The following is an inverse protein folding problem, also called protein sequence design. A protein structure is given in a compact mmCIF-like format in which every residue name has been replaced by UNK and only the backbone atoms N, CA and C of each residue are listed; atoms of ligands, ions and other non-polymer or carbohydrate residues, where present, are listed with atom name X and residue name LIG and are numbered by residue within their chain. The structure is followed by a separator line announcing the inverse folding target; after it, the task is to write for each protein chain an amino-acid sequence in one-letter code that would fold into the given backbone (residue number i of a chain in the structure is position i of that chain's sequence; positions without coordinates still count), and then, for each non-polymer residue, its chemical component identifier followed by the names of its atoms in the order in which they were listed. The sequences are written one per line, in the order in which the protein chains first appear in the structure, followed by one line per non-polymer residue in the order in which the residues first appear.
data_IF_304078695463
#
_entry.id   IF_304078695463
#
_cell.length_a   1.000
_cell.length_b   1.000
_cell.length_c   1.000
_cell.angle_alpha   90.00
_cell.angle_beta   90.00
_cell.angle_gamma   90.00
#
_symmetry.space_group_name_H-M   'P 1'
#
loop_
_entity.id
_entity.type
_entity.pdbx_description
1 polymer ?
#
# COMPACT_ATOMS: atom_id res chain seq x y z
N UNK A 1 5.53 -11.27 -5.77
CA UNK A 1 5.88 -9.33 -5.56
C UNK A 1 6.82 -8.12 -6.18
N UNK A 2 6.27 -7.55 -6.43
CA UNK A 2 7.05 -6.63 -7.34
C UNK A 2 7.66 -5.31 -6.59
N UNK A 3 8.57 -4.58 -6.72
CA UNK A 3 9.50 -3.66 -5.95
C UNK A 3 8.26 -2.40 -5.33
N UNK A 4 7.26 -2.67 -5.82
CA UNK A 4 6.29 -1.66 -5.40
C UNK A 4 5.53 -1.98 -3.96
N UNK A 5 5.77 -3.42 -3.62
CA UNK A 5 4.80 -4.42 -3.01
C UNK A 5 5.33 -4.15 -1.27
N UNK A 6 4.50 -3.70 -0.18
CA UNK A 6 4.83 -3.26 1.15
C UNK A 6 5.54 -4.78 1.68
N UNK A 7 6.81 -5.20 2.03
CA UNK A 7 7.16 -6.17 2.68
C UNK A 7 7.08 -5.64 4.48
N UNK A 8 7.23 -4.83 4.70
CA UNK A 8 7.08 -4.11 6.32
C UNK A 8 5.48 -3.81 6.28
N UNK A 9 3.96 -4.51 6.90
CA UNK A 9 2.89 -3.89 6.81
C UNK A 9 3.11 -3.12 8.18
N UNK A 10 3.56 -3.23 9.10
CA UNK A 10 3.86 -2.82 10.05
C UNK A 10 4.47 -1.25 9.91
N UNK A 11 4.99 -0.65 8.95
CA UNK A 11 5.51 0.32 9.16
C UNK A 11 5.51 0.84 7.29
N UNK A 12 4.92 -0.03 6.78
CA UNK A 12 4.89 0.41 5.40
C UNK A 12 5.81 0.79 4.43
N UNK A 13 7.02 -0.18 4.75
CA UNK A 13 8.17 -0.30 3.90
C UNK A 13 8.00 -1.34 2.73
N UNK A 14 8.62 -0.45 1.99
CA UNK A 14 8.27 -1.19 0.40
C UNK A 14 9.53 -2.05 -0.05
N UNK A 15 9.79 -3.44 -0.80
CA UNK A 15 10.76 -3.63 -1.52
C UNK A 15 12.12 -3.14 -1.86
N UNK A 16 11.37 -2.24 -3.12
CA UNK A 16 12.09 -0.63 -3.72
C UNK A 16 12.85 0.10 -2.45
N UNK A 17 12.24 0.20 -1.66
CA UNK A 17 12.72 1.20 -0.40
C UNK A 17 13.84 0.21 0.33
N UNK A 18 13.88 -0.84 0.90
CA UNK A 18 14.42 -1.66 1.22
C UNK A 18 16.06 -1.89 0.25
N UNK A 19 15.95 -2.30 -0.98
CA UNK A 19 17.24 -2.17 -1.76
C UNK A 19 17.51 -1.19 -2.44
N UNK A 20 16.76 -0.09 -2.22
CA UNK A 20 17.40 1.52 -2.31
C UNK A 20 18.23 1.58 -0.80
N UNK A 21 17.99 1.45 0.35
CA UNK A 21 18.52 1.27 1.61
C UNK A 21 19.75 1.11 1.22
N UNK A 22 19.59 -0.38 1.40
CA UNK A 22 21.26 -1.26 0.96
C UNK A 22 21.96 -0.90 -0.05
N UNK A 23 21.33 -0.12 -1.30
CA UNK A 23 22.60 0.30 -2.32
C UNK A 23 22.99 1.81 -1.61
N UNK A 24 22.37 2.80 -1.00
CA UNK A 24 23.17 3.69 -0.66
C UNK A 24 23.90 3.41 0.53
N UNK A 25 22.78 3.17 1.62
CA UNK A 25 23.53 2.81 2.93
C UNK A 25 24.82 2.08 3.41
N UNK A 26 24.36 0.94 2.53
CA UNK A 26 25.60 0.08 2.30
C UNK A 26 25.69 -0.89 4.17
N UNK A 27 24.74 -1.33 4.51
CA UNK A 27 24.17 -1.72 5.80
C UNK A 27 25.15 -2.91 5.84
N UNK A 28 25.72 -3.24 6.93
CA UNK A 28 27.25 -4.43 6.90
C UNK A 28 26.72 -5.28 7.84
N UNK A 29 25.21 -5.84 8.27
CA UNK A 29 24.56 -6.52 8.91
C UNK A 29 23.38 -6.45 8.28
N UNK A 30 22.20 -7.90 8.60
CA UNK A 30 20.69 -7.69 8.24
C UNK A 30 19.99 -6.81 9.45
N UNK A 31 20.63 -6.97 10.20
CA UNK A 31 19.75 -6.00 11.10
C UNK A 31 19.49 -4.69 11.06
N UNK A 32 20.62 -3.68 10.46
CA UNK A 32 20.94 -2.30 10.18
C UNK A 32 19.51 -2.18 9.21
N UNK A 33 18.81 -3.09 8.29
CA UNK A 33 17.74 -2.45 7.93
C UNK A 33 16.39 -2.46 8.36
N UNK A 34 16.41 -2.29 10.00
CA UNK A 34 15.64 -1.56 11.03
C UNK A 34 15.58 -0.11 10.55
N UNK A 35 16.87 0.26 10.77
CA UNK A 35 17.04 2.11 10.23
C UNK A 35 16.49 2.29 9.26
N UNK A 36 15.81 1.55 7.84
CA UNK A 36 15.31 1.40 6.84
C UNK A 36 13.64 1.74 7.07
N UNK A 37 12.83 3.04 8.11
CA UNK A 37 11.55 3.02 8.63
C UNK A 37 11.23 1.81 9.01
N UNK A 38 11.76 1.30 10.47
CA UNK A 38 11.94 0.55 11.61
C UNK A 38 11.24 -1.13 10.78
N UNK A 39 11.88 -1.08 9.80
CA UNK A 39 11.41 -2.60 9.17
C UNK A 39 11.97 -3.47 10.11
N UNK A 40 10.92 -4.79 10.34
CA UNK A 40 10.99 -5.70 11.80
C UNK A 40 11.30 -5.26 12.68
N UNK A 41 10.43 -5.08 13.22
CA UNK A 41 10.70 -4.10 14.89
C UNK A 41 9.36 -4.08 15.36
N UNK A 42 8.61 -4.60 14.73
CA UNK A 42 6.56 -4.85 14.66
C UNK A 42 6.66 -6.37 14.48
N UNK A 43 5.34 -6.58 14.30
CA UNK A 43 5.05 -8.20 14.24
C UNK A 43 6.22 -9.20 13.93
N UNK A 44 7.23 -8.76 13.21
CA UNK A 44 8.59 -9.88 13.22
C UNK A 44 8.43 -9.99 11.72
N UNK A 45 6.90 -10.93 11.11
CA UNK A 45 7.16 -11.41 9.86
C UNK A 45 7.65 -10.96 9.49
N UNK A 46 8.26 -9.85 8.63
CA UNK A 46 8.87 -9.45 7.52
C UNK A 46 10.49 -10.03 7.70
N UNK A 47 11.16 -9.76 9.12
CA UNK A 47 12.26 -10.32 9.10
C UNK A 47 13.43 -11.29 8.24
N UNK A 48 12.57 -12.79 8.34
CA UNK A 48 13.39 -13.34 7.56
C UNK A 48 13.48 -12.84 5.77
N UNK A 49 12.64 -12.02 5.18
CA UNK A 49 12.77 -11.71 4.07
C UNK A 49 13.98 -10.55 3.96
N UNK A 50 13.66 -9.51 4.91
CA UNK A 50 14.98 -8.94 5.53
C UNK A 50 16.30 -9.64 5.16
N UNK A 51 16.20 -10.47 6.08
CA UNK A 51 17.63 -11.65 5.95
C UNK A 51 18.09 -11.37 4.68
N UNK A 52 16.99 -12.25 3.74
CA UNK A 52 16.86 -12.64 2.26
C UNK A 52 17.55 -11.27 1.42
N UNK A 53 17.00 -10.21 1.54
CA UNK A 53 17.54 -8.98 0.42
C UNK A 53 18.48 -8.98 0.72
N UNK A 54 19.02 -9.29 2.30
CA UNK A 54 20.34 -8.24 2.72
C UNK A 54 21.41 -9.16 2.00
N UNK A 55 21.16 -10.79 2.20
CA UNK A 55 22.10 -11.57 1.54
C UNK A 55 22.08 -11.49 0.07
N UNK A 56 21.17 -11.38 -0.83
CA UNK A 56 20.88 -11.20 -1.70
C UNK A 56 21.96 -9.99 -2.17
N UNK A 57 21.35 -8.99 -2.12
CA UNK A 57 22.37 -7.61 -2.24
C UNK A 57 23.73 -7.82 -1.82
N UNK A 58 23.87 -8.53 -0.93
CA UNK A 58 25.45 -8.62 -0.91
C UNK A 58 26.00 -9.54 -2.13
N UNK A 59 25.65 -10.32 -2.75
CA UNK A 59 25.97 -11.24 -3.69
C UNK A 59 25.46 -10.66 -4.85
N UNK A 60 25.25 -9.78 -4.91
CA UNK A 60 25.10 -9.29 -6.19
C UNK A 60 23.66 -8.98 -7.09
N UNK A 61 22.65 -10.33 -6.51
CA UNK A 61 21.82 -11.26 -6.71
C UNK A 61 20.10 -10.17 -6.51
N UNK A 62 19.18 -10.68 -7.72
CA UNK A 62 18.02 -10.24 -6.90
C UNK A 62 17.49 -11.05 -6.45
N UNK A 63 16.45 -10.11 -4.91
CA UNK A 63 15.31 -11.38 -4.87
C UNK A 63 14.31 -12.24 -5.40
N UNK A 64 14.42 -13.37 -5.86
CA UNK A 64 13.85 -13.90 -6.65
C UNK A 64 12.62 -15.17 -6.21
N UNK A 65 13.13 -15.29 -4.61
CA UNK A 65 11.80 -15.89 -3.81
C UNK A 65 10.60 -15.15 -3.67
N UNK A 66 11.18 -13.26 -3.50
CA UNK A 66 10.22 -12.56 -3.55
C UNK A 66 9.49 -12.13 -4.70
N UNK A 67 9.61 -12.42 -5.98
CA UNK A 67 9.38 -12.74 -7.11
C UNK A 67 8.25 -13.54 -7.15
N UNK A 68 8.30 -14.31 -6.38
CA UNK A 68 7.47 -16.19 -7.02
C UNK A 68 6.19 -15.96 -6.09
N UNK A 69 6.46 -15.20 -4.98
CA UNK A 69 5.28 -14.99 -4.24
C UNK A 69 4.31 -13.85 -4.59
N UNK A 70 2.88 -13.92 -4.51
CA UNK A 70 2.22 -12.25 -4.43
C UNK A 70 2.06 -11.87 -3.54
N UNK A 71 1.63 -10.77 -3.49
CA UNK A 71 1.44 -9.55 -2.62
C UNK A 71 0.10 -9.99 -1.49
N UNK A 72 -0.68 -10.40 -1.97
CA UNK A 72 -2.50 -11.49 -1.47
C UNK A 72 -1.77 -12.50 -0.47
N UNK A 73 -1.13 -13.41 -1.26
CA UNK A 73 -0.21 -14.38 -0.61
C UNK A 73 0.35 -14.29 0.79
N UNK A 74 1.38 -12.76 0.81
CA UNK A 74 2.25 -12.95 1.68
C UNK A 74 1.44 -11.75 2.80
N UNK A 75 0.54 -11.43 2.34
CA UNK A 75 -0.48 -10.57 3.51
C UNK A 75 -1.04 -11.76 4.25
N UNK A 76 -1.99 -12.56 3.76
CA UNK A 76 -2.41 -13.91 4.22
C UNK A 76 -1.26 -14.91 5.27
N UNK A 77 -0.02 -14.92 5.00
CA UNK A 77 0.49 -15.77 5.63
C UNK A 77 1.00 -14.70 6.80
N UNK A 78 0.83 -13.64 6.81
CA UNK A 78 1.12 -12.50 7.87
C UNK A 78 0.03 -12.68 8.49
N UNK A 79 -1.05 -13.12 8.16
CA UNK A 79 -1.99 -12.70 8.85
C UNK A 79 -1.69 -14.45 10.07
N UNK A 80 -1.57 -15.21 9.23
CA UNK A 80 -1.71 -17.10 9.86
C UNK A 80 -0.63 -16.60 11.16
N UNK A 81 0.55 -15.98 10.46
CA UNK A 81 1.65 -15.82 11.47
C UNK A 81 1.55 -15.22 12.81
N UNK A 82 0.69 -14.12 12.73
CA UNK A 82 -0.03 -13.45 13.72
C UNK A 82 -0.61 -14.01 14.90
N UNK A 83 -1.88 -14.55 13.90
CA UNK A 83 -3.01 -15.33 14.45
C UNK A 83 -2.44 -16.58 15.40
N UNK A 84 -1.26 -17.14 14.91
CA UNK A 84 -0.82 -18.50 15.58
C UNK A 84 -0.07 -17.99 17.39
N UNK A 85 -0.15 -16.36 17.11
CA UNK A 85 0.35 -16.19 18.44
C UNK A 85 1.55 -15.96 18.41
N UNK A 86 2.25 -15.44 17.69
CA UNK A 86 3.34 -14.91 17.20
C UNK A 86 3.64 -13.06 17.29
N UNK A 87 4.42 -12.37 16.92
CA UNK A 87 4.73 -11.39 17.54
C UNK A 87 3.60 -10.48 16.83
N UNK A 88 3.30 -9.02 17.76
CA UNK A 88 2.23 -8.05 17.70
C UNK A 88 2.55 -7.05 16.87
N UNK A 89 1.42 -6.70 15.87
CA UNK A 89 1.88 -5.35 15.14
C UNK A 89 1.20 -4.32 15.83
N UNK A 90 2.17 -3.14 15.81
CA UNK A 90 1.92 -1.65 16.19
C UNK A 90 0.37 -0.86 16.00
N UNK A 91 0.07 0.16 16.89
CA UNK A 91 -1.34 0.20 16.46
C UNK A 91 -0.78 1.56 15.22
N UNK A 92 -1.80 1.33 14.35
CA UNK A 92 -1.80 1.96 13.05
C UNK A 92 -1.34 1.50 11.99
N UNK A 93 -0.52 -0.36 12.21
CA UNK A 93 -0.35 -1.01 11.40
C UNK A 93 -1.73 -1.40 10.16
N UNK A 94 -0.96 -1.67 9.12
CA UNK A 94 -2.34 -2.34 7.87
C UNK A 94 -2.52 -3.10 8.64
N UNK A 95 -4.27 -3.60 8.10
CA UNK A 95 -5.21 -4.29 9.31
C UNK A 95 -4.75 -5.65 8.58
N UNK A 96 -5.24 -6.99 9.22
CA UNK A 96 -4.94 -8.23 8.53
C UNK A 96 -6.39 -8.55 7.98
N UNK A 97 -5.71 -9.36 6.66
CA UNK A 97 -7.05 -9.60 5.70
C UNK A 97 -8.31 -10.54 7.20
N UNK A 98 -9.15 -10.19 6.85
CA UNK A 98 -10.50 -10.89 7.24
C UNK A 98 -10.95 -12.15 6.21
N UNK A 99 -10.86 -11.79 5.26
CA UNK A 99 -10.97 -12.90 4.58
C UNK A 99 -9.96 -12.92 3.39
N UNK A 100 -9.21 -14.54 3.01
CA UNK A 100 -8.39 -14.62 1.61
C UNK A 100 -8.71 -13.70 0.04
N UNK A 101 -9.25 -13.27 0.27
CA UNK A 101 -9.95 -13.06 -1.71
C UNK A 101 -9.68 -11.44 -1.55
N UNK A 102 -9.45 -10.61 -0.35
CA UNK A 102 -9.66 -9.48 0.16
C UNK A 102 -8.26 -8.50 -0.15
N UNK A 103 -7.17 -9.56 0.06
CA UNK A 103 -6.01 -9.02 -0.06
C UNK A 103 -5.43 -8.42 -1.93
N UNK A 104 -6.11 -8.31 -2.91
CA UNK A 104 -5.55 -7.65 -4.28
C UNK A 104 -6.35 -6.35 -4.79
N UNK A 105 -6.56 -5.66 -3.64
CA UNK A 105 -7.04 -4.39 -3.65
C UNK A 105 -7.00 -3.25 -3.42
N UNK A 106 -5.58 -3.22 -2.56
CA UNK A 106 -5.53 -1.49 -1.69
C UNK A 106 -4.56 -1.15 -2.31
N UNK A 107 -4.37 -0.56 -4.01
CA UNK A 107 -3.76 0.20 -4.55
C UNK A 107 -4.59 1.01 -5.93
N UNK A 108 -5.70 0.70 -5.83
CA UNK A 108 -6.50 1.18 -6.89
C UNK A 108 -7.53 2.50 -5.97
N UNK A 109 -7.52 3.63 -5.46
CA UNK A 109 -7.77 4.89 -5.60
C UNK A 109 -6.88 5.81 -4.20
N UNK A 110 -6.24 6.62 -5.00
CA UNK A 110 -6.52 8.18 -4.19
C UNK A 110 -5.89 8.71 -5.45
N UNK A 111 -6.29 9.03 -6.64
CA UNK A 111 -6.84 10.18 -7.83
C UNK A 111 -8.20 9.75 -8.20
N UNK A 112 -8.88 10.94 -8.29
CA UNK A 112 -10.33 11.40 -9.22
C UNK A 112 -11.11 10.77 -7.82
N UNK A 113 -12.02 12.36 -7.32
CA UNK A 113 -13.34 12.51 -7.44
C UNK A 113 -13.71 14.18 -7.16
N UNK A 114 -12.71 14.88 -7.62
CA UNK A 114 -13.66 16.09 -7.68
C UNK A 114 -14.77 15.80 -9.19
N UNK A 115 -16.04 15.80 -8.58
CA UNK A 115 -17.17 15.66 -10.28
C UNK A 115 -17.34 17.28 -10.95
N UNK A 116 -16.50 16.99 -11.88
CA UNK A 116 -17.17 17.62 -13.27
C UNK A 116 -18.23 16.33 -13.92
N UNK A 117 -19.42 17.36 -14.12
CA UNK A 117 -20.26 17.18 -15.26
C UNK A 117 -21.79 17.82 -14.71
N UNK A 118 -22.11 18.14 -16.35
CA UNK A 118 -23.58 18.38 -16.92
C UNK A 118 -24.40 18.79 -15.93
N UNK A 119 -25.61 19.68 -16.38
CA UNK A 119 -26.02 19.38 -17.74
C UNK A 119 -26.83 20.93 -18.22
N UNK A 120 -27.08 21.31 -19.45
CA UNK A 120 -27.88 22.54 -19.80
C UNK A 120 -29.07 22.45 -20.06
N UNK A 121 -29.73 23.21 -19.89
CA UNK A 121 -31.40 23.42 -19.88
C UNK A 121 -31.59 25.11 -20.49
N UNK A 122 -32.34 24.85 -21.93
CA UNK A 122 -33.02 26.01 -21.99
C UNK A 122 -34.44 25.90 -21.58
N UNK A 123 -34.94 27.55 -20.80
CA UNK A 123 -36.33 27.59 -20.97
C UNK A 123 -36.42 28.77 -20.50
N UNK A 124 -36.72 29.90 -21.19
CA UNK A 124 -37.47 30.31 -21.81
C UNK A 124 -38.90 30.85 -21.05
N UNK A 125 -38.66 31.92 -19.70
CA UNK A 125 -39.81 32.35 -18.95
C UNK A 125 -40.41 33.98 -20.23
N UNK A 126 -41.40 32.91 -20.51
CA UNK A 126 -42.67 33.78 -21.45
C UNK A 126 -43.76 33.91 -20.39
N UNK A 127 -44.54 34.34 -19.98
CA UNK A 127 -45.38 34.44 -19.31
C UNK A 127 -45.29 36.27 -18.11
N UNK A 128 -46.17 37.30 -18.97
CA UNK A 128 -47.78 37.61 -19.11
C UNK A 128 -47.42 38.68 -19.70
N UNK A 129 -48.53 38.74 -20.81
CA UNK A 129 -49.32 40.21 -21.37
C UNK A 129 -50.62 39.99 -20.29
N UNK A 130 -51.30 41.31 -20.16
CA UNK A 130 -51.34 42.67 -21.20
C UNK A 130 -51.66 43.86 -20.65
N UNK A 131 -51.63 44.63 -21.74
CA UNK A 131 -51.50 46.25 -21.30
C UNK A 131 -53.48 46.59 -21.06
N UNK A 132 -53.38 47.09 -20.29
CA UNK A 132 -55.09 48.03 -20.68
C UNK A 132 -54.86 49.93 -20.34
N UNK A 133 -55.64 49.62 -21.46
CA UNK A 133 -55.78 51.05 -21.97
C UNK A 133 -57.34 51.90 -21.77
N UNK A 134 -56.98 53.15 -21.24
CA UNK A 134 -57.72 54.48 -21.11
C UNK A 134 -58.83 54.04 -19.93
N UNK A 135 -58.70 55.26 -18.98
CA UNK A 135 -59.46 56.77 -19.12
C UNK A 135 -58.67 57.79 -18.49
#
# INVERSE_FOLDING_TARGET
MNLDDTICYCFHVTRRKLMNYCRLRRPRVASQLSECGGAGTGCGWCVPFLKMIFRQWQRGETPRELEEISAAEYARRRADYIRAGHGSPPIGAEPLPDNPELADGARQNLSASAPTHLSDGRDADLASSPPDIEV
#
